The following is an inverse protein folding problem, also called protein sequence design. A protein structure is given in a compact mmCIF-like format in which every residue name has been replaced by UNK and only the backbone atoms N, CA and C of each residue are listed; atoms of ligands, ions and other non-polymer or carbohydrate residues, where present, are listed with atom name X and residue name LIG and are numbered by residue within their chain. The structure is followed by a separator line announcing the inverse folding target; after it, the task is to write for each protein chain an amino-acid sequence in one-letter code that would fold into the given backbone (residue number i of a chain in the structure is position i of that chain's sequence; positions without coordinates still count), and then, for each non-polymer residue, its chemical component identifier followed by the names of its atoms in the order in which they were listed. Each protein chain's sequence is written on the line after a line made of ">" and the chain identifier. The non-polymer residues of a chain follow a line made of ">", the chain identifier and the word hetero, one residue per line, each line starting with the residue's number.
data_IF_278393123395
#
_entry.id   IF_278393123395
#
_cell.length_a   1.000
_cell.length_b   1.000
_cell.length_c   1.000
_cell.angle_alpha   90.00
_cell.angle_beta   90.00
_cell.angle_gamma   90.00
#
_symmetry.space_group_name_H-M   'P 1'
#
loop_
_entity.id
_entity.type
_entity.pdbx_description
1 polymer ?
#
# COMPACT_ATOMS: atom_id res chain seq x y z
N UNK A 1 -72.90 -33.33 10.66
CA UNK A 1 -72.23 -32.25 10.17
C UNK A 1 -70.89 -32.48 9.90
N UNK A 2 -71.01 -32.78 8.62
CA UNK A 2 -69.18 -33.54 7.73
C UNK A 2 -68.59 -31.98 7.18
N UNK A 3 -67.77 -31.72 7.69
CA UNK A 3 -66.80 -30.56 7.15
C UNK A 3 -66.15 -31.15 5.87
N UNK A 4 -66.29 -31.12 4.87
CA UNK A 4 -64.89 -31.44 3.70
C UNK A 4 -64.13 -30.51 3.59
N UNK A 5 -62.80 -30.56 3.83
CA UNK A 5 -62.03 -29.49 3.12
C UNK A 5 -60.97 -30.09 2.28
N UNK A 6 -61.17 -29.35 1.07
CA UNK A 6 -60.91 -29.75 -0.21
C UNK A 6 -59.83 -28.49 -0.76
N UNK A 7 -58.24 -28.69 -1.08
CA UNK A 7 -57.70 -28.07 -0.95
C UNK A 7 -55.85 -28.17 -0.89
N UNK A 8 -55.90 -29.26 -1.92
CA UNK A 8 -54.27 -29.44 -2.00
C UNK A 8 -53.47 -28.04 -2.57
N UNK A 9 -52.90 -27.54 -1.55
CA UNK A 9 -51.63 -26.35 -1.45
C UNK A 9 -50.84 -27.20 -2.01
N UNK A 10 -50.15 -27.19 -3.55
CA UNK A 10 -49.01 -27.22 -4.00
C UNK A 10 -48.02 -26.02 -3.60
N UNK A 11 -47.39 -26.37 -2.98
CA UNK A 11 -46.08 -25.55 -2.52
C UNK A 11 -45.07 -25.53 -3.75
N UNK A 12 -44.74 -24.47 -4.51
CA UNK A 12 -43.56 -23.94 -5.23
C UNK A 12 -42.55 -23.49 -4.70
N UNK A 13 -41.70 -24.84 -4.88
CA UNK A 13 -40.24 -24.61 -4.14
C UNK A 13 -39.30 -23.87 -5.38
N UNK A 14 -39.46 -22.34 -5.53
CA UNK A 14 -38.30 -21.98 -5.86
C UNK A 14 -36.97 -22.10 -5.47
N UNK A 15 -36.41 -22.95 -6.45
CA UNK A 15 -34.85 -23.35 -5.98
C UNK A 15 -34.65 -21.41 -6.22
N UNK A 16 -33.90 -21.11 -5.40
CA UNK A 16 -33.34 -19.81 -5.68
C UNK A 16 -31.45 -20.54 -5.80
N UNK A 17 -31.33 -20.62 -6.98
CA UNK A 17 -29.64 -20.91 -7.37
C UNK A 17 -28.72 -20.08 -6.57
N UNK A 18 -28.00 -20.97 -5.34
CA UNK A 18 -26.68 -20.41 -4.51
C UNK A 18 -25.91 -20.51 -5.38
N UNK A 19 -25.09 -20.09 -6.16
CA UNK A 19 -24.27 -19.79 -6.81
C UNK A 19 -23.07 -20.52 -5.46
N UNK A 20 -22.69 -21.81 -6.07
CA UNK A 20 -21.40 -21.74 -5.24
C UNK A 20 -20.43 -21.06 -5.26
N UNK A 21 -20.13 -20.79 -4.42
CA UNK A 21 -18.81 -19.73 -4.06
C UNK A 21 -17.69 -20.84 -4.15
N UNK A 22 -17.08 -20.81 -5.40
CA UNK A 22 -15.39 -20.82 -5.49
C UNK A 22 -14.52 -21.06 -4.87
N UNK A 23 -14.25 -21.93 -3.56
CA UNK A 23 -13.50 -21.70 -3.05
C UNK A 23 -11.79 -21.57 -3.09
N UNK A 24 -11.53 -21.66 -4.08
CA UNK A 24 -10.28 -21.64 -4.99
C UNK A 24 -9.78 -20.10 -5.32
N UNK A 25 -10.98 -19.19 -5.96
CA UNK A 25 -10.43 -18.02 -6.76
C UNK A 25 -11.16 -16.71 -5.53
N UNK A 26 -12.30 -16.98 -4.45
CA UNK A 26 -12.58 -15.85 -3.81
C UNK A 26 -12.83 -15.86 -2.32
N UNK A 27 -11.29 -16.16 -1.48
CA UNK A 27 -11.37 -16.00 -0.78
C UNK A 27 -10.53 -14.67 0.13
N UNK A 28 -11.71 -14.13 0.72
CA UNK A 28 -10.39 -12.96 1.26
C UNK A 28 -9.35 -13.28 2.19
N UNK A 29 -8.03 -13.31 1.86
CA UNK A 29 -6.82 -13.29 2.22
C UNK A 29 -6.92 -13.16 3.68
N UNK A 30 -7.58 -13.70 4.72
CA UNK A 30 -7.26 -13.45 6.25
C UNK A 30 -5.98 -14.29 6.46
N UNK A 31 -4.50 -13.82 6.57
CA UNK A 31 -3.88 -14.25 7.48
C UNK A 31 -3.71 -14.85 8.50
N UNK A 32 -4.74 -14.80 9.00
CA UNK A 32 -5.17 -15.10 10.90
C UNK A 32 -4.67 -16.34 11.40
N UNK A 33 -3.26 -16.06 12.14
CA UNK A 33 -3.09 -17.05 12.70
C UNK A 33 -3.80 -17.96 14.02
N UNK A 34 -3.45 -18.98 14.54
CA UNK A 34 -4.50 -19.56 15.79
C UNK A 34 -4.33 -18.67 16.60
N UNK A 35 -4.99 -18.23 17.49
CA UNK A 35 -5.46 -17.99 18.85
C UNK A 35 -5.36 -16.27 18.95
N UNK A 36 -5.31 -15.60 17.86
CA UNK A 36 -5.70 -13.90 18.09
C UNK A 36 -7.34 -13.88 17.66
N UNK A 37 -8.36 -14.52 18.15
CA UNK A 37 -9.97 -14.51 18.18
C UNK A 37 -9.97 -14.81 16.81
N UNK A 38 -10.15 -15.08 15.78
CA UNK A 38 -10.37 -15.25 14.64
C UNK A 38 -10.51 -16.76 14.03
N UNK A 39 -10.35 -17.58 14.54
CA UNK A 39 -10.50 -19.08 13.97
C UNK A 39 -12.12 -19.15 13.06
N UNK A 40 -11.84 -20.36 12.55
CA UNK A 40 -12.54 -20.84 11.31
C UNK A 40 -14.18 -20.59 11.96
N UNK A 41 -14.35 -20.82 13.33
CA UNK A 41 -15.72 -21.35 13.55
C UNK A 41 -16.54 -19.97 13.89
N UNK A 42 -15.26 -18.77 13.78
CA UNK A 42 -15.78 -17.09 14.03
C UNK A 42 -16.45 -16.34 12.50
N UNK A 43 -16.31 -16.84 11.74
CA UNK A 43 -16.60 -16.34 10.34
C UNK A 43 -17.98 -16.89 9.59
N UNK A 44 -18.87 -17.01 9.64
CA UNK A 44 -20.29 -16.55 9.16
C UNK A 44 -20.33 -15.45 8.39
N UNK A 45 -19.84 -14.17 8.89
CA UNK A 45 -19.81 -12.82 8.48
C UNK A 45 -18.84 -11.68 9.22
N UNK A 46 -17.62 -11.45 8.64
CA UNK A 46 -17.10 -10.55 9.27
C UNK A 46 -17.82 -8.81 8.89
N UNK A 47 -19.02 -9.44 9.74
CA UNK A 47 -20.17 -7.13 9.94
C UNK A 47 -19.23 -6.85 10.47
N UNK A 48 -18.21 -5.47 9.87
CA UNK A 48 -17.51 -4.43 10.35
C UNK A 48 -15.96 -4.41 9.22
N UNK A 49 -15.91 -5.42 8.61
CA UNK A 49 -14.71 -5.20 8.11
C UNK A 49 -15.45 -4.98 6.44
N UNK A 50 -14.96 -3.76 5.64
CA UNK A 50 -15.16 -3.85 4.50
C UNK A 50 -15.34 -5.09 3.44
N UNK A 51 -15.77 -5.19 2.59
CA UNK A 51 -15.67 -6.20 2.25
C UNK A 51 -14.97 -6.16 0.88
N UNK A 52 -14.51 -4.88 0.54
CA UNK A 52 -12.85 -4.17 0.08
C UNK A 52 -11.50 -5.25 0.20
N UNK A 53 -11.33 -5.37 -0.83
CA UNK A 53 -9.43 -6.76 -0.79
C UNK A 53 -8.80 -5.57 -1.93
N UNK A 54 -7.77 -5.38 -1.76
CA UNK A 54 -6.87 -3.92 -2.65
C UNK A 54 -5.36 -4.95 -2.34
N UNK A 55 -5.15 -5.30 -2.95
CA UNK A 55 -3.49 -5.75 -3.17
C UNK A 55 -2.14 -4.37 -3.28
N UNK A 56 -1.19 -4.21 -2.85
CA UNK A 56 -0.31 -3.27 -3.07
C UNK A 56 1.18 -3.97 -3.06
N UNK A 57 1.52 -3.82 -4.02
CA UNK A 57 3.07 -4.44 -4.21
C UNK A 57 3.99 -3.81 -5.27
N UNK A 58 4.78 -3.12 -4.62
CA UNK A 58 6.55 -3.34 -5.68
C UNK A 58 6.92 -4.66 -6.22
N UNK A 59 7.53 -4.62 -7.03
CA UNK A 59 7.82 -5.98 -7.77
C UNK A 59 9.46 -7.07 -6.84
N UNK A 60 9.82 -6.29 -5.82
CA UNK A 60 10.96 -6.88 -5.53
C UNK A 60 11.35 -5.65 -3.76
N UNK A 61 11.88 -6.37 -2.96
CA UNK A 61 12.70 -5.15 -1.57
C UNK A 61 13.69 -4.74 -2.69
N UNK A 62 14.15 -3.55 -2.64
CA UNK A 62 15.04 -2.42 -3.47
C UNK A 62 15.35 -1.53 -2.02
N UNK A 63 16.85 -1.51 -2.47
CA UNK A 63 18.12 -0.94 -1.54
C UNK A 63 18.18 0.49 -2.06
N UNK A 64 17.91 1.60 -1.54
CA UNK A 64 18.14 2.95 -2.07
C UNK A 64 19.25 3.36 -1.10
N UNK A 65 20.21 4.33 -2.14
CA UNK A 65 21.52 4.90 -0.86
C UNK A 65 21.15 6.03 -1.13
N UNK A 66 21.82 6.67 0.12
CA UNK A 66 21.17 8.15 0.18
C UNK A 66 22.27 9.37 -0.78
N UNK A 67 23.43 8.62 -1.19
CA UNK A 67 23.85 9.53 -1.90
C UNK A 67 23.81 9.70 -3.42
N UNK A 68 22.71 8.63 -3.71
CA UNK A 68 22.51 8.40 -5.20
C UNK A 68 21.72 9.87 -5.49
N UNK A 69 21.72 10.85 -6.63
CA UNK A 69 21.02 12.00 -6.95
C UNK A 69 19.30 11.91 -7.27
N UNK A 70 18.99 9.91 -7.46
CA UNK A 70 17.72 9.67 -7.80
C UNK A 70 17.49 8.43 -7.17
N UNK A 71 17.12 7.84 -6.23
CA UNK A 71 16.03 6.51 -6.02
C UNK A 71 14.98 6.03 -7.28
N UNK A 72 15.27 5.27 -7.84
CA UNK A 72 14.43 4.20 -8.66
C UNK A 72 13.78 3.17 -8.11
N UNK A 73 12.49 3.90 -8.08
CA UNK A 73 11.61 2.77 -7.71
C UNK A 73 11.11 1.60 -8.87
N UNK A 74 10.93 0.31 -8.48
CA UNK A 74 10.57 -0.82 -8.99
C UNK A 74 9.02 -0.87 -9.31
N UNK A 75 8.26 -1.85 -10.02
CA UNK A 75 7.22 -1.12 -10.64
C UNK A 75 6.25 -1.69 -9.67
N UNK A 76 5.37 -0.65 -9.61
CA UNK A 76 4.04 -0.73 -8.39
C UNK A 76 2.64 -1.64 -9.18
N UNK A 77 2.61 -2.58 -8.39
CA UNK A 77 1.25 -3.28 -9.00
C UNK A 77 0.26 -3.06 -7.67
N UNK A 78 -0.99 -2.41 -8.25
CA UNK A 78 -2.42 -2.37 -7.37
C UNK A 78 -3.38 -3.60 -8.13
N UNK A 79 -3.95 -4.11 -7.43
CA UNK A 79 -4.60 -5.34 -7.50
C UNK A 79 -6.02 -5.51 -7.16
N UNK A 80 -7.35 -4.95 -7.32
CA UNK A 80 -8.49 -5.22 -6.80
C UNK A 80 -8.76 -6.99 -6.72
N UNK A 81 -8.70 -7.34 -5.58
CA UNK A 81 -9.44 -8.89 -5.56
C UNK A 81 -10.42 -9.15 -5.68
N UNK A 82 -11.46 -7.77 -4.51
CA UNK A 82 -12.49 -7.38 -4.32
C UNK A 82 -12.74 -6.35 -3.96
N UNK A 83 -13.86 -5.87 -4.92
CA UNK A 83 -14.01 -3.84 -4.95
C UNK A 83 -14.71 -3.46 -4.25
N UNK A 84 -15.61 -3.80 -3.01
CA UNK A 84 -16.03 -3.67 -2.00
C UNK A 84 -17.32 -3.97 -2.41
N UNK A 85 -18.45 -3.79 -1.31
CA UNK A 85 -19.88 -3.07 -1.48
C UNK A 85 -20.42 -2.08 -0.54
N UNK A 86 -20.10 -1.12 -0.79
CA UNK A 86 -20.14 -0.24 -2.26
C UNK A 86 -19.15 -0.44 -2.35
N UNK A 87 -18.64 0.00 -4.13
CA UNK A 87 -17.39 0.30 -4.44
C UNK A 87 -16.35 0.94 -4.08
N UNK A 88 -14.96 0.41 -3.49
CA UNK A 88 -13.86 1.47 -2.76
C UNK A 88 -13.59 2.38 -4.35
N UNK A 89 -12.78 2.17 -5.12
CA UNK A 89 -12.51 3.07 -5.91
C UNK A 89 -12.85 3.26 -7.16
N UNK A 90 -13.32 4.59 -6.81
CA UNK A 90 -14.92 4.82 -7.59
C UNK A 90 -14.48 6.16 -8.57
N UNK A 91 -15.30 6.05 -9.61
CA UNK A 91 -15.40 7.14 -10.81
C UNK A 91 -15.25 8.48 -10.13
N UNK A 92 -14.25 9.11 -10.47
CA UNK A 92 -14.35 10.97 -10.05
C UNK A 92 -13.73 10.68 -8.50
N UNK A 93 -12.77 9.56 -8.10
CA UNK A 93 -11.95 9.55 -6.69
C UNK A 93 -10.63 9.74 -6.88
N UNK A 94 -9.85 9.68 -6.14
CA UNK A 94 -8.49 9.48 -6.76
C UNK A 94 -7.92 8.69 -5.96
N UNK A 95 -6.33 7.83 -6.60
CA UNK A 95 -5.88 6.78 -6.37
C UNK A 95 -4.88 8.00 -5.73
N UNK A 96 -3.80 7.40 -4.53
CA UNK A 96 -3.16 8.30 -3.31
C UNK A 96 -1.77 7.26 -3.15
N UNK A 97 -1.00 7.44 -3.48
CA UNK A 97 0.52 6.51 -3.30
C UNK A 97 1.82 8.00 -2.84
N UNK A 98 1.27 7.49 -1.27
CA UNK A 98 2.25 8.25 -0.50
C UNK A 98 3.52 7.81 0.15
N UNK A 99 4.58 8.45 0.10
CA UNK A 99 5.47 8.10 0.85
C UNK A 99 5.53 8.34 2.39
N UNK A 100 5.84 7.18 3.27
CA UNK A 100 5.57 7.24 4.92
C UNK A 100 6.01 8.43 5.47
N UNK A 101 5.15 9.03 6.73
CA UNK A 101 5.33 10.44 7.22
C UNK A 101 6.83 10.73 7.63
N UNK A 102 7.85 9.50 8.01
CA UNK A 102 9.11 9.59 8.75
C UNK A 102 10.07 9.80 7.62
N UNK A 103 9.52 9.78 6.02
CA UNK A 103 10.36 10.02 4.83
C UNK A 103 10.41 11.22 4.25
N UNK A 104 11.22 12.22 4.17
CA UNK A 104 11.02 13.88 3.90
C UNK A 104 11.56 13.78 2.06
N UNK A 105 12.18 12.37 1.89
CA UNK A 105 12.21 12.99 0.67
C UNK A 105 11.02 12.77 -0.35
N UNK A 106 11.40 13.44 -1.65
CA UNK A 106 9.96 13.07 -2.08
C UNK A 106 10.02 12.62 -3.73
N UNK A 107 9.24 12.33 -4.14
CA UNK A 107 8.78 12.20 -5.89
C UNK A 107 9.61 13.02 -6.40
N UNK A 108 10.15 12.24 -7.53
CA UNK A 108 10.18 13.28 -9.02
C UNK A 108 9.04 13.54 -10.04
N UNK A 109 8.68 14.85 -9.77
CA UNK A 109 7.58 14.93 -10.39
C UNK A 109 7.95 15.46 -12.19
N UNK A 110 9.44 15.26 -12.21
CA UNK A 110 9.44 15.31 -13.90
C UNK A 110 9.97 14.16 -14.67
N UNK A 111 9.72 13.27 -13.75
CA UNK A 111 9.51 11.50 -14.37
C UNK A 111 8.40 11.20 -15.46
N UNK A 112 8.86 10.30 -16.08
CA UNK A 112 8.08 10.10 -16.80
C UNK A 112 7.13 8.71 -16.39
N UNK A 113 6.03 8.95 -16.26
CA UNK A 113 4.91 7.46 -15.57
C UNK A 113 4.74 6.82 -16.65
N UNK A 114 5.03 5.71 -16.91
CA UNK A 114 4.05 4.58 -17.08
C UNK A 114 2.83 3.57 -16.23
N UNK A 115 1.66 3.85 -17.01
CA UNK A 115 1.03 2.64 -16.64
C UNK A 115 -0.02 1.69 -17.67
N UNK A 116 -0.02 0.65 -17.10
CA UNK A 116 -0.29 -0.56 -17.89
C UNK A 116 -0.96 -1.57 -17.12
N UNK A 117 -1.50 -2.77 -17.96
CA UNK A 117 -2.66 -3.34 -17.43
C UNK A 117 -4.08 -2.85 -17.58
N UNK A 118 -5.09 -3.64 -17.27
CA UNK A 118 -6.46 -3.51 -17.75
C UNK A 118 -7.23 -2.60 -17.36
N UNK A 119 -6.71 -2.32 -15.65
CA UNK A 119 -7.03 -0.83 -15.14
C UNK A 119 -6.41 0.40 -15.94
N UNK A 120 -5.52 0.15 -16.84
CA UNK A 120 -4.90 1.48 -17.19
C UNK A 120 -5.40 2.57 -17.87
N UNK A 121 -6.79 1.84 -18.84
CA UNK A 121 -7.81 3.04 -19.45
C UNK A 121 -9.17 3.55 -18.39
N UNK A 122 -9.03 3.13 -17.02
CA UNK A 122 -10.16 3.66 -16.09
C UNK A 122 -8.97 4.54 -14.91
N UNK A 123 -7.82 5.17 -15.38
CA UNK A 123 -7.26 6.75 -14.92
C UNK A 123 -6.68 7.31 -16.06
N UNK A 124 -6.68 8.95 -15.51
CA UNK A 124 -5.94 9.46 -16.07
C UNK A 124 -4.30 9.51 -15.76
N UNK A 125 -3.72 9.84 -17.02
CA UNK A 125 -2.33 9.48 -16.90
C UNK A 125 -1.57 11.27 -17.13
N UNK A 126 -2.85 12.01 -16.53
CA UNK A 126 -2.19 13.07 -16.12
C UNK A 126 -2.63 13.31 -14.57
N UNK A 127 -1.55 12.61 -13.77
CA UNK A 127 -1.18 12.52 -12.40
C UNK A 127 -0.74 14.08 -11.92
N UNK A 128 -1.36 14.08 -10.69
CA UNK A 128 -0.68 15.31 -9.79
C UNK A 128 0.28 15.11 -8.80
N UNK A 129 0.75 15.72 -8.23
CA UNK A 129 1.60 15.36 -6.79
C UNK A 129 1.31 16.43 -5.58
N UNK A 130 0.87 15.85 -4.38
CA UNK A 130 0.26 16.40 -3.32
C UNK A 130 1.04 16.86 -2.04
N UNK A 131 1.34 17.35 -0.93
CA UNK A 131 1.95 17.10 0.10
C UNK A 131 3.20 17.27 0.05
N UNK A 132 3.64 18.14 -0.54
CA UNK A 132 5.16 18.61 -0.81
C UNK A 132 5.87 18.02 -1.71
N UNK A 133 4.99 17.43 -2.84
CA UNK A 133 5.29 16.27 -3.85
C UNK A 133 5.79 14.94 -3.38
N UNK A 134 5.20 14.34 -1.99
CA UNK A 134 5.29 13.23 -1.24
C UNK A 134 4.31 11.72 -1.88
N UNK A 135 2.96 12.93 -2.07
CA UNK A 135 2.43 11.56 -2.88
C UNK A 135 1.47 12.10 -4.00
N UNK A 136 1.88 10.89 -4.87
CA UNK A 136 1.37 10.83 -6.20
C UNK A 136 -0.04 11.01 -6.07
N UNK A 137 -0.84 11.55 -7.01
CA UNK A 137 -2.12 11.33 -7.34
C UNK A 137 -2.75 10.79 -8.49
N UNK A 138 -3.34 10.17 -8.47
CA UNK A 138 -4.17 9.80 -9.54
C UNK A 138 -5.50 9.79 -9.79
N UNK A 139 -5.87 10.37 -11.07
CA UNK A 139 -7.45 10.56 -10.70
C UNK A 139 -7.79 9.37 -11.60
N UNK A 140 -8.89 8.58 -11.29
CA UNK A 140 -9.79 7.57 -11.67
C UNK A 140 -11.12 8.28 -12.43
N UNK A 141 -11.02 7.58 -13.54
CA UNK A 141 -11.96 8.23 -14.84
C UNK A 141 -13.22 7.02 -14.88
N UNK A 142 -13.49 5.54 -14.25
CA UNK A 142 -14.26 4.74 -13.78
C UNK A 142 -13.79 3.72 -12.69
N UNK A 143 -15.05 3.01 -12.21
CA UNK A 143 -15.05 2.49 -11.49
C UNK A 143 -13.97 0.91 -11.46
N UNK A 144 -12.90 0.81 -10.47
CA UNK A 144 -12.49 -0.64 -10.41
C UNK A 144 -13.18 -1.63 -9.71
N UNK A 145 -13.23 -2.79 -11.08
CA UNK A 145 -14.15 -4.31 -10.15
C UNK A 145 -13.06 -5.21 -10.07
N UNK A 146 -13.54 -6.41 -9.51
CA UNK A 146 -12.57 -7.37 -9.61
C UNK A 146 -11.71 -7.77 -10.17
N UNK A 147 -10.83 -7.92 -10.26
CA UNK A 147 -9.64 -8.49 -10.85
C UNK A 147 -9.22 -7.23 -11.71
N UNK A 148 -9.29 -5.88 -11.48
CA UNK A 148 -8.77 -5.28 -12.04
C UNK A 148 -7.11 -4.96 -11.14
N UNK A 149 -6.34 -5.06 -12.45
CA UNK A 149 -4.90 -4.67 -12.23
C UNK A 149 -4.43 -3.30 -13.15
N UNK A 150 -3.81 -2.58 -12.15
CA UNK A 150 -2.94 -1.36 -12.47
C UNK A 150 -1.81 -1.82 -12.43
N UNK A 151 -0.47 -1.56 -13.16
CA UNK A 151 0.77 -1.30 -13.22
C UNK A 151 1.51 0.29 -13.71
N UNK A 152 1.77 0.49 -12.28
CA UNK A 152 2.97 2.17 -12.30
C UNK A 152 4.14 1.61 -12.30
N UNK A 153 4.95 2.31 -13.83
CA UNK A 153 6.34 1.90 -13.59
C UNK A 153 7.31 3.73 -13.81
N UNK A 154 8.27 4.28 -13.65
CA UNK A 154 8.85 4.92 -14.12
C UNK A 154 8.85 5.92 -12.84
N UNK A 155 8.56 5.84 -11.69
CA UNK A 155 8.46 6.27 -10.54
C UNK A 155 10.13 6.31 -9.91
N UNK A 156 10.38 7.59 -9.82
CA UNK A 156 11.36 7.75 -8.96
C UNK A 156 12.14 8.95 -7.61
N UNK A 157 11.96 8.81 -6.68
CA UNK A 157 12.56 9.62 -5.72
C UNK A 157 14.03 10.52 -5.74
N UNK A 158 13.28 11.76 -5.09
CA UNK A 158 14.99 12.92 -4.98
C UNK A 158 15.10 13.20 -3.69
N UNK A 159 16.21 13.94 -3.44
CA UNK A 159 16.62 14.15 -1.94
C UNK A 159 16.92 13.15 -0.94
N UNK A 160 17.16 11.87 -1.45
CA UNK A 160 17.15 10.47 -0.49
C UNK A 160 17.88 10.58 0.72
N UNK A 161 19.14 11.97 1.08
CA UNK A 161 19.87 12.03 2.12
C UNK A 161 18.98 12.64 3.12
N UNK A 162 17.67 13.22 2.58
CA UNK A 162 16.39 13.60 3.66
C UNK A 162 15.38 12.17 4.07
N UNK A 163 15.68 11.19 3.17
CA UNK A 163 15.01 9.95 3.89
C UNK A 163 15.58 9.13 5.22
N UNK A 164 14.91 9.04 6.52
CA UNK A 164 15.49 8.08 7.57
C UNK A 164 15.92 7.14 7.11
N UNK A 165 17.31 6.76 7.36
CA UNK A 165 17.68 5.17 7.17
C UNK A 165 17.01 4.21 7.63
N UNK A 166 17.03 3.16 7.07
CA UNK A 166 16.55 1.88 7.19
C UNK A 166 15.26 1.44 6.30
N UNK A 167 14.24 0.48 6.78
CA UNK A 167 12.86 -0.09 6.19
C UNK A 167 11.90 0.66 5.99
N UNK A 168 11.58 0.54 5.29
CA UNK A 168 10.05 1.76 4.76
C UNK A 168 9.48 1.11 4.19
N UNK A 169 8.01 1.60 3.72
CA UNK A 169 6.78 0.69 2.71
C UNK A 169 6.50 2.26 2.59
N UNK A 170 5.62 1.87 0.98
CA UNK A 170 4.78 2.96 0.31
C UNK A 170 3.48 2.40 0.49
N UNK A 171 2.74 4.07 1.09
CA UNK A 171 1.17 4.09 1.61
C UNK A 171 0.42 4.06 0.30
N UNK A 172 -0.46 3.49 0.18
CA UNK A 172 -1.84 3.55 -0.77
C UNK A 172 -2.76 4.08 -0.40
N UNK A 173 -3.62 4.87 -0.79
CA UNK A 173 -4.78 5.30 -0.22
C UNK A 173 -5.34 5.13 -1.35
N UNK A 174 -6.44 3.94 -1.17
CA UNK A 174 -6.93 3.99 -2.50
C UNK A 174 -8.73 4.57 -2.73
N UNK A 175 -9.54 5.20 -1.89
CA UNK A 175 -10.69 5.58 -1.87
C UNK A 175 -10.39 7.04 -2.17
N UNK A 176 -9.14 7.50 -1.86
CA UNK A 176 -9.10 9.32 -1.41
C UNK A 176 -9.01 9.90 -0.59
N UNK A 177 -9.54 9.41 0.64
CA UNK A 177 -10.20 9.98 1.70
C UNK A 177 -8.66 10.79 2.30
N UNK A 178 -7.69 10.80 2.02
CA UNK A 178 -6.39 10.96 2.84
C UNK A 178 -5.77 10.33 3.83
N UNK A 179 -6.12 9.18 4.44
CA UNK A 179 -6.32 8.11 5.31
C UNK A 179 -5.20 7.03 4.25
N UNK A 180 -3.98 6.39 4.66
CA UNK A 180 -3.61 5.12 3.71
C UNK A 180 -4.42 3.98 4.20
N UNK A 181 -4.77 3.34 3.27
CA UNK A 181 -5.89 1.91 3.35
C UNK A 181 -4.61 0.67 3.43
N UNK A 182 -3.73 0.85 2.73
CA UNK A 182 -2.95 -0.77 2.81
C UNK A 182 -1.18 -0.35 2.18
N UNK A 183 -0.27 -0.68 2.88
CA UNK A 183 1.14 -1.07 2.34
C UNK A 183 1.57 -1.71 1.48
N UNK A 184 2.41 -0.87 0.88
CA UNK A 184 3.49 -2.22 -0.11
C UNK A 184 4.12 -3.32 0.57
N UNK A 185 3.93 -4.59 -0.01
CA UNK A 185 4.27 -5.58 -0.10
C UNK A 185 5.46 -5.81 0.73
N UNK A 186 6.90 -5.06 -0.67
CA UNK A 186 7.97 -5.37 0.17
C UNK A 186 8.83 -4.07 0.22
N UNK A 187 9.71 -3.91 0.83
CA UNK A 187 10.24 -2.88 1.71
C UNK A 187 11.26 -2.33 0.93
N UNK A 188 11.13 -0.83 1.20
CA UNK A 188 12.66 0.33 0.77
C UNK A 188 13.03 0.55 2.01
N UNK A 189 14.65 -0.01 1.43
CA UNK A 189 15.65 -0.02 2.21
C UNK A 189 16.71 0.98 1.80
N UNK A 190 16.56 2.41 2.84
CA UNK A 190 17.32 3.19 2.71
C UNK A 190 18.91 2.92 3.29
N UNK A 191 20.07 2.20 2.79
CA UNK A 191 21.14 2.71 2.69
C UNK A 191 22.00 3.36 3.38
N UNK A 192 22.57 3.65 4.58
CA UNK A 192 23.40 5.06 4.77
C UNK A 192 24.69 3.90 5.35
N UNK A 193 25.97 4.18 4.82
CA UNK A 193 26.95 3.06 5.32
C UNK A 193 27.75 3.67 7.01
N UNK A 194 26.81 4.51 7.53
CA UNK A 194 27.45 4.23 9.00
C UNK A 194 25.40 5.13 9.33
N UNK A 195 24.77 4.51 9.75
CA UNK A 195 23.39 5.24 11.19
C UNK A 195 24.60 5.37 11.99
N UNK A 196 24.79 6.67 12.43
CA UNK A 196 25.29 7.17 13.51
C UNK A 196 24.83 6.66 14.88
N UNK A 197 25.80 5.50 15.34
CA UNK A 197 25.31 4.36 16.70
C UNK A 197 25.66 5.73 17.74
N UNK A 198 24.49 4.95 18.73
CA UNK A 198 25.22 5.27 20.34
C UNK A 198 26.53 5.24 20.84
N UNK A 199 27.40 4.89 20.09
CA UNK A 199 28.50 4.85 20.06
C UNK A 199 29.85 5.21 19.37
N UNK A 200 29.46 5.44 18.46
CA UNK A 200 30.77 6.49 17.52
C UNK A 200 31.12 7.62 18.06
N UNK A 201 30.77 7.85 19.23
CA UNK A 201 31.43 9.11 19.66
C UNK A 201 30.70 10.53 18.99
N UNK A 202 29.43 10.32 18.58
CA UNK A 202 28.62 11.64 18.09
C UNK A 202 27.47 12.14 18.66
N UNK A 203 26.60 10.62 19.51
CA UNK A 203 25.64 10.83 19.86
C UNK A 203 25.79 11.90 21.44
N UNK A 204 24.35 12.62 21.66
CA UNK A 204 24.99 13.74 22.40
C UNK A 204 24.33 13.06 23.89
N UNK A 205 24.42 11.80 23.66
CA UNK A 205 23.80 10.84 25.54
C UNK A 205 25.57 10.60 25.90
N UNK A 206 26.07 10.53 25.12
CA UNK A 206 27.47 10.31 25.70
C UNK A 206 28.49 11.72 26.15
N UNK A 207 28.01 12.72 26.61
CA UNK A 207 28.57 13.87 26.82
C UNK A 207 28.77 13.97 28.39
N UNK A 208 30.06 13.37 28.46
CA UNK A 208 30.65 13.52 29.75
C UNK A 208 31.74 14.57 29.41
N UNK A 209 31.68 15.68 30.48
CA UNK A 209 32.16 17.10 30.15
C UNK A 209 33.53 16.80 30.39
N UNK A 210 34.23 15.53 30.66
CA UNK A 210 36.14 15.63 31.01
C UNK A 210 36.47 14.06 29.73
N UNK A 211 35.68 13.49 28.75
CA UNK A 211 36.25 12.97 27.96
C UNK A 211 36.68 13.89 26.58
N UNK A 212 38.37 13.59 26.70
CA UNK A 212 39.35 14.47 25.99
C UNK A 212 39.19 13.57 24.51
N UNK A 213 38.18 13.61 23.60
CA UNK A 213 38.09 12.94 22.25
C UNK A 213 39.25 13.60 21.53
N UNK A 214 39.82 12.44 21.11
CA UNK A 214 40.62 12.50 20.04
C UNK A 214 40.34 12.47 18.35
N UNK A 215 40.17 13.02 17.53
CA UNK A 215 39.74 12.51 16.08
C UNK A 215 40.70 11.85 16.07
N UNK A 216 39.69 10.19 15.52
CA UNK A 216 40.59 9.00 14.72
C UNK A 216 40.28 9.20 13.57
N UNK A 217 41.07 10.61 12.83
CA UNK A 217 41.11 10.41 11.65
C UNK A 217 41.93 11.66 11.15
N UNK A 218 42.67 11.83 10.05
CA UNK A 218 43.15 12.41 9.06
C UNK A 218 43.11 13.92 8.89
N UNK A 219 42.83 14.92 9.61
CA UNK A 219 42.53 16.27 8.82
C UNK A 219 42.87 16.58 7.76
N UNK A 220 42.45 16.33 6.63
CA UNK A 220 43.11 16.96 5.58
C UNK A 220 42.61 18.25 5.60
N UNK A 221 43.28 19.14 5.67
CA UNK A 221 43.50 20.25 5.39
C UNK A 221 43.94 21.31 4.14
N UNK A 222 42.83 21.13 3.45
CA UNK A 222 43.21 21.95 2.00
C UNK A 222 43.77 23.58 2.53
N UNK A 223 44.73 23.65 1.36
CA UNK A 223 45.07 25.01 1.22
C UNK A 223 44.81 25.91 0.34
#
# INVERSE_FOLDING_TARGET
>A
MRITVTGSLVFWLTLAGAAAVDWNTNLPSFQGGSYDGWDRQGMISAVGLSDTQITFSSATNQVLVWTHPQGVLTTLTIRVVNPGSPIAITNGGTLRVSLLSGWACRFNTGATLSFASNAAAKINASVSYADGDRTLVVPVTADFLADDTLTISGLTLLDLALCRAGLQYLELDFDGDGTPDTYDTFALELSVPQPGGSFDGWGRSIQNAYTLYRMQGTMLTIR
#
